data_IF_832150207140
#
_entry.id   IF_832150207140
#
_cell.length_a   1.000
_cell.length_b   1.000
_cell.length_c   1.000
_cell.angle_alpha   90.00
_cell.angle_beta   90.00
_cell.angle_gamma   90.00
#
_symmetry.space_group_name_H-M   'P 1'
#
loop_
_entity.id
_entity.type
_entity.pdbx_description
1 polymer ?
#
# COMPACT_ATOMS: atom_id res chain seq x y z
N UNK A 1 10.05 -13.73 -9.87
CA UNK A 1 10.98 -14.05 -8.92
C UNK A 1 12.27 -13.49 -9.43
N UNK A 2 13.14 -13.67 -10.58
CA UNK A 2 14.43 -13.43 -10.77
C UNK A 2 14.39 -11.76 -10.47
N UNK A 3 13.40 -11.11 -10.49
CA UNK A 3 13.69 -9.46 -10.75
C UNK A 3 13.18 -9.30 -8.82
N UNK A 4 12.68 -9.81 -8.45
CA UNK A 4 12.53 -9.90 -6.67
C UNK A 4 13.48 -10.10 -5.97
N UNK A 5 14.46 -11.04 -6.59
CA UNK A 5 15.54 -11.89 -6.06
C UNK A 5 16.67 -10.96 -5.95
N UNK A 6 16.85 -10.40 -7.20
CA UNK A 6 17.95 -8.73 -7.31
C UNK A 6 17.54 -7.60 -6.73
N UNK A 7 16.52 -7.50 -6.31
CA UNK A 7 15.88 -6.20 -6.01
C UNK A 7 16.55 -5.50 -4.38
N UNK A 8 17.15 -4.03 -4.65
CA UNK A 8 17.50 -3.63 -3.07
C UNK A 8 16.45 -2.84 -2.52
N UNK A 9 15.37 -2.30 -3.54
CA UNK A 9 14.36 -1.41 -3.02
C UNK A 9 13.29 -1.91 -3.49
N UNK A 10 12.71 -3.31 -3.42
CA UNK A 10 11.36 -3.75 -3.65
C UNK A 10 10.27 -3.08 -3.29
N UNK A 11 9.21 -3.24 -3.63
CA UNK A 11 7.87 -2.30 -3.23
C UNK A 11 7.05 -2.82 -3.77
N UNK A 12 5.71 -3.41 -2.50
CA UNK A 12 4.77 -4.06 -3.10
C UNK A 12 3.38 -2.79 -3.12
N UNK A 13 2.47 -2.67 -4.10
CA UNK A 13 1.11 -1.99 -4.22
C UNK A 13 0.22 -3.12 -3.99
N UNK A 14 -0.61 -3.20 -2.86
CA UNK A 14 -1.77 -4.34 -2.88
C UNK A 14 -3.23 -2.99 -3.10
N UNK A 15 -3.58 -3.86 -4.06
CA UNK A 15 -4.88 -3.36 -4.54
C UNK A 15 -6.06 -3.86 -4.34
N UNK A 16 -7.33 -3.96 -4.40
CA UNK A 16 -8.60 -4.45 -4.62
C UNK A 16 -8.54 -5.86 -4.71
N UNK A 17 -7.81 -5.92 -5.87
CA UNK A 17 -7.58 -7.94 -6.49
C UNK A 17 -7.18 -8.77 -5.42
N UNK A 18 -6.33 -8.26 -4.07
CA UNK A 18 -5.97 -9.17 -2.90
C UNK A 18 -7.28 -8.97 -2.08
N UNK A 19 -8.33 -8.71 -1.83
CA UNK A 19 -9.18 -8.97 -1.21
C UNK A 19 -10.35 -9.75 -2.15
N UNK A 20 -10.27 -8.80 -3.31
CA UNK A 20 -11.62 -10.22 -4.56
C UNK A 20 -11.12 -12.05 -4.45
N UNK A 21 -9.39 -11.85 -4.64
CA UNK A 21 -9.35 -13.19 -4.57
C UNK A 21 -9.29 -14.09 -3.19
N UNK A 22 -8.86 -13.43 -2.09
CA UNK A 22 -9.02 -13.71 -0.33
C UNK A 22 -7.85 -14.03 -0.38
N UNK A 23 -6.94 -13.73 -1.29
CA UNK A 23 -5.18 -13.65 -1.06
C UNK A 23 -4.30 -12.57 0.03
N UNK A 24 -4.76 -12.39 0.81
CA UNK A 24 -4.38 -11.64 2.23
C UNK A 24 -3.40 -12.23 2.86
N UNK A 25 -3.61 -13.42 3.53
CA UNK A 25 -2.58 -14.43 3.76
C UNK A 25 -1.26 -15.01 3.08
N UNK A 26 -1.74 -14.81 1.31
CA UNK A 26 -0.55 -14.91 0.60
C UNK A 26 -0.04 -14.13 0.23
N UNK A 27 -0.14 -12.61 0.13
CA UNK A 27 0.08 -11.45 0.30
C UNK A 27 1.52 -11.28 1.72
N UNK A 28 0.68 -11.61 2.68
CA UNK A 28 1.60 -11.27 4.32
C UNK A 28 2.67 -12.36 3.74
N UNK A 29 2.51 -13.69 4.15
CA UNK A 29 3.29 -15.02 4.05
C UNK A 29 4.61 -14.22 2.63
N UNK A 30 4.03 -13.68 1.53
CA UNK A 30 5.06 -12.76 0.48
C UNK A 30 5.82 -12.00 0.69
N UNK A 31 5.25 -11.14 2.12
CA UNK A 31 5.90 -9.85 2.42
C UNK A 31 7.05 -10.66 3.64
N UNK A 32 6.24 -11.52 4.26
CA UNK A 32 7.33 -11.70 5.81
C UNK A 32 8.48 -12.48 4.92
N UNK A 33 8.24 -13.16 3.87
CA UNK A 33 9.33 -13.87 3.39
C UNK A 33 10.78 -13.15 2.67
N UNK A 34 9.80 -12.45 2.04
CA UNK A 34 10.82 -11.45 1.23
C UNK A 34 11.29 -10.29 1.86
N UNK A 35 10.71 -10.25 2.98
CA UNK A 35 10.92 -8.91 3.73
C UNK A 35 10.62 -7.37 3.00
N UNK A 36 9.50 -7.49 1.85
CA UNK A 36 9.33 -6.40 1.07
C UNK A 36 8.41 -5.45 1.93
N UNK A 37 8.34 -3.96 1.52
CA UNK A 37 7.05 -3.32 2.43
C UNK A 37 5.84 -3.18 1.37
N UNK A 38 4.80 -3.16 2.04
CA UNK A 38 3.72 -3.20 1.45
C UNK A 38 2.75 -1.65 1.52
N UNK A 39 2.48 -1.10 0.90
CA UNK A 39 1.26 -0.33 0.68
C UNK A 39 0.24 -0.51 0.03
N UNK A 40 -1.00 -0.01 0.57
CA UNK A 40 -2.19 -0.11 0.17
C UNK A 40 -2.78 1.08 -1.21
N UNK A 41 -3.67 0.44 -2.07
CA UNK A 41 -4.04 1.20 -2.06
C UNK A 41 -5.28 1.70 -1.74
N UNK A 42 -6.04 3.09 -2.03
CA UNK A 42 -7.37 3.12 -1.12
C UNK A 42 -8.41 1.96 -1.21
N UNK A 43 -8.60 1.23 -1.76
CA UNK A 43 -9.39 0.36 -2.35
C UNK A 43 -8.72 -1.38 -1.81
N UNK A 44 -7.62 -1.32 -1.57
CA UNK A 44 -6.74 -2.24 -1.04
C UNK A 44 -6.56 -2.17 0.68
N UNK A 45 -7.13 -1.36 1.30
CA UNK A 45 -6.85 -1.03 2.43
C UNK A 45 -7.93 -2.02 3.40
N UNK A 46 -6.90 -2.66 4.04
CA UNK A 46 -7.62 -4.23 4.93
C UNK A 46 -6.89 -5.20 4.38
N UNK A 47 -6.21 -5.11 2.93
CA UNK A 47 -5.69 -6.40 2.30
C UNK A 47 -4.51 -6.45 2.94
N UNK A 48 -3.77 -5.72 3.83
CA UNK A 48 -2.48 -6.32 4.88
C UNK A 48 -2.71 -5.21 5.96
N UNK A 49 -2.56 -6.17 7.09
CA UNK A 49 -2.71 -5.78 8.34
C UNK A 49 -1.81 -4.42 8.48
N UNK A 50 -2.25 -3.12 9.52
CA UNK A 50 -1.79 -1.93 9.05
C UNK A 50 -0.65 -2.00 10.44
N UNK A 51 -1.01 -2.65 11.76
CA UNK A 51 0.22 -3.03 12.40
C UNK A 51 0.71 -3.32 12.08
N UNK A 52 1.32 -4.62 10.74
CA UNK A 52 2.77 -5.14 10.64
C UNK A 52 3.73 -4.46 10.03
N UNK A 53 4.43 -4.71 10.55
CA UNK A 53 6.08 -4.46 10.34
C UNK A 53 6.37 -3.96 9.49
N UNK A 54 6.06 -4.45 8.08
CA UNK A 54 5.99 -4.17 6.70
C UNK A 54 5.44 -3.53 6.17
N UNK A 55 4.09 -2.84 6.90
CA UNK A 55 3.15 -2.39 6.47
C UNK A 55 3.70 -0.51 6.20
N UNK A 56 3.69 -0.23 5.26
CA UNK A 56 4.62 1.43 5.11
C UNK A 56 3.15 2.22 4.79
N UNK A 57 2.11 2.40 4.40
CA UNK A 57 1.01 2.87 4.96
C UNK A 57 0.18 2.93 3.50
N UNK A 58 -0.77 4.16 3.38
CA UNK A 58 -1.83 4.17 2.34
C UNK A 58 -1.11 5.12 0.65
N UNK A 59 -0.97 4.68 0.13
CA UNK A 59 -1.00 5.65 -1.13
C UNK A 59 -1.64 6.07 -1.97
N UNK A 60 -1.60 6.94 -2.71
CA UNK A 60 -2.13 7.70 -3.66
C UNK A 60 -2.14 9.03 -3.46
N UNK A 61 -3.40 9.54 -4.15
CA UNK A 61 -3.58 11.23 -3.75
C UNK A 61 -3.95 12.08 -2.94
N UNK A 62 -4.05 11.11 -2.00
CA UNK A 62 -4.55 10.99 -0.26
C UNK A 62 -3.63 10.38 0.63
N UNK A 63 -3.03 9.58 0.14
CA UNK A 63 -2.03 8.71 1.11
C UNK A 63 -0.93 9.33 1.37
N UNK A 64 -0.20 8.40 2.42
CA UNK A 64 0.78 8.80 3.44
C UNK A 64 2.13 9.50 2.64
N UNK A 65 2.75 10.14 3.01
CA UNK A 65 4.13 10.89 2.60
C UNK A 65 5.35 10.00 1.86
N UNK A 66 5.44 9.04 2.83
CA UNK A 66 6.09 7.57 2.82
C UNK A 66 6.45 6.67 1.62
N UNK A 67 5.18 6.65 1.94
CA UNK A 67 4.50 5.69 0.03
C UNK A 67 4.63 6.32 -0.73
N UNK A 68 4.13 7.65 -1.01
CA UNK A 68 4.45 8.08 -2.48
C UNK A 68 5.39 8.67 -2.79
N UNK A 69 6.38 8.80 -1.52
CA UNK A 69 8.02 9.30 -1.98
C UNK A 69 8.59 8.11 -2.49
N UNK A 70 8.62 7.40 -1.92
CA UNK A 70 9.82 6.28 -2.17
C UNK A 70 8.95 5.07 -3.88
N UNK A 71 7.52 5.26 -4.35
CA UNK A 71 7.36 5.13 -5.36
C UNK A 71 8.25 5.74 -6.31
N UNK A 72 8.86 6.60 -5.98
CA UNK A 72 9.87 7.01 -6.97
C UNK A 72 11.07 6.69 -6.46
N UNK A 73 11.55 6.25 -5.82
CA UNK A 73 12.80 5.71 -5.13
C UNK A 73 12.91 4.42 -5.05
N UNK A 74 12.07 3.03 -5.54
CA UNK A 74 12.03 1.71 -5.34
C UNK A 74 12.74 1.65 -7.04
N UNK A 75 13.70 0.14 -6.70
CA UNK A 75 14.00 -0.47 -8.04
C UNK A 75 13.15 -1.65 -8.78
N UNK A 76 12.24 -1.68 -8.00
CA UNK A 76 11.19 -3.11 -8.39
C UNK A 76 9.51 -2.30 -7.62
N UNK A 77 8.85 -2.17 -8.35
CA UNK A 77 7.08 -2.03 -7.97
C UNK A 77 6.75 -3.12 -8.54
N UNK A 78 5.74 -3.83 -7.49
CA UNK A 78 5.31 -5.32 -7.44
C UNK A 78 3.60 -4.83 -7.20
N UNK A 79 3.02 -4.05 -8.39
CA UNK A 79 1.29 -4.18 -8.23
C UNK A 79 0.71 -5.21 -8.42
N UNK A 80 -0.13 -5.62 -7.61
CA UNK A 80 -0.64 -6.52 -7.51
C UNK A 80 -2.60 -6.91 -6.79
N UNK A 81 -2.97 -7.05 -8.02
CA UNK A 81 -4.59 -6.69 -8.13
C UNK A 81 -4.78 -5.49 -7.81
N UNK A 82 -4.41 -3.95 -8.74
CA UNK A 82 -4.64 -2.75 -8.21
C UNK A 82 -4.05 -2.48 -10.45
N UNK A 83 -5.33 -1.43 -10.42
CA UNK A 83 -5.12 -0.59 -11.86
C UNK A 83 -4.48 0.77 -11.72
N UNK A 84 -2.99 0.42 -12.51
CA UNK A 84 -2.58 1.89 -12.03
C UNK A 84 -3.65 3.36 -12.61
N UNK A 85 -4.52 3.68 -11.55
CA UNK A 85 -5.39 4.30 -12.04
C UNK A 85 -4.84 6.56 -11.61
N UNK A 86 -5.47 7.26 -12.34
CA UNK A 86 -4.62 8.69 -12.04
C UNK A 86 -4.52 9.11 -10.44
N UNK A 87 -5.56 8.51 -9.69
CA UNK A 87 -5.26 8.71 -8.00
C UNK A 87 -4.39 8.03 -7.40
N UNK A 88 -3.93 6.70 -7.59
CA UNK A 88 -2.63 6.77 -7.67
C UNK A 88 -1.09 6.79 -8.03
N UNK A 89 -1.48 6.99 -9.64
CA UNK A 89 -0.44 7.43 -10.57
C UNK A 89 0.22 8.92 -10.66
N UNK A 90 -0.81 9.42 -10.41
CA UNK A 90 -0.78 11.18 -10.82
C UNK A 90 0.04 11.51 -12.15
N UNK A 91 1.11 12.25 -12.22
CA UNK A 91 1.71 12.09 -13.68
C UNK A 91 2.15 10.78 -14.09
N UNK A 92 1.21 10.49 -15.17
CA UNK A 92 1.76 9.33 -15.22
C UNK A 92 3.67 9.49 -15.71
N UNK A 93 4.00 10.59 -16.99
CA UNK A 93 5.23 10.63 -17.37
C UNK A 93 6.44 10.71 -15.87
N UNK A 94 6.02 10.53 -14.92
CA UNK A 94 7.10 11.13 -13.38
C UNK A 94 6.99 9.91 -12.81
N UNK A 95 5.91 9.18 -12.89
CA UNK A 95 5.71 8.04 -11.65
C UNK A 95 6.42 6.80 -12.13
N UNK A 96 7.17 6.44 -11.13
CA UNK A 96 8.31 5.60 -10.92
C UNK A 96 9.28 4.85 -11.93
N UNK A 97 9.85 5.91 -12.67
CA UNK A 97 10.47 5.69 -14.13
C UNK A 97 11.30 4.81 -14.11
N UNK A 98 12.20 5.07 -12.75
CA UNK A 98 13.52 4.15 -12.51
C UNK A 98 13.07 2.61 -12.12
N UNK A 99 11.78 1.94 -12.10
CA UNK A 99 11.35 1.07 -11.16
C UNK A 99 11.29 0.24 -12.51
N UNK A 100 11.84 -1.27 -12.67
CA UNK A 100 10.68 -2.43 -13.09
C UNK A 100 9.40 -2.81 -12.33
N UNK A 101 8.59 -2.45 -13.13
CA UNK A 101 7.47 -3.04 -12.94
C UNK A 101 6.87 -4.27 -13.20
N UNK A 102 6.66 -5.26 -12.25
CA UNK A 102 5.85 -6.41 -12.46
C UNK A 102 4.40 -5.94 -12.41
N UNK A 103 3.22 -6.46 -12.72
CA UNK A 103 2.14 -6.14 -13.04
C UNK A 103 0.75 -7.59 -12.66
N UNK A 104 0.80 -7.83 -11.66
CA UNK A 104 0.00 -8.88 -11.68
C UNK A 104 -1.54 -8.65 -11.13
N UNK A 105 -2.13 -8.98 -12.42
CA UNK A 105 -4.06 -8.47 -13.10
C UNK A 105 -4.52 -9.52 -13.85
N UNK A 106 -5.97 -9.72 -13.01
CA UNK A 106 -6.62 -10.67 -13.17
C UNK A 106 -7.21 -9.77 -14.62
N UNK A 107 -7.36 -8.53 -14.39
CA UNK A 107 -8.01 -8.23 -16.22
C UNK A 107 -7.02 -7.80 -17.00
N UNK A 108 -6.92 -8.25 -18.17
CA UNK A 108 -6.03 -8.24 -19.24
C UNK A 108 -5.95 -6.81 -20.01
N UNK A 109 -7.12 -6.05 -19.94
CA UNK A 109 -7.69 -4.77 -19.80
C UNK A 109 -6.80 -3.75 -19.26
N UNK A 110 -6.28 -4.32 -18.47
CA UNK A 110 -5.77 -3.19 -17.53
C UNK A 110 -4.16 -3.39 -17.50
N UNK A 111 -3.44 -4.54 -17.96
CA UNK A 111 -2.42 -4.59 -18.42
C UNK A 111 -1.67 -3.52 -19.44
N UNK A 112 -0.58 -2.94 -19.29
CA UNK A 112 -0.17 -2.39 -19.61
C UNK A 112 -0.70 -1.20 -20.40
N UNK A 113 -1.66 -1.10 -19.71
CA UNK A 113 -2.91 0.41 -20.16
C UNK A 113 -2.54 1.61 -19.74
N UNK A 114 -2.11 2.09 -18.82
CA UNK A 114 -1.33 3.61 -18.22
C UNK A 114 -0.05 3.05 -18.02
N UNK A 115 0.54 1.67 -17.30
CA UNK A 115 1.87 1.95 -16.82
C UNK A 115 2.15 0.61 -17.14
N UNK A 116 3.33 0.88 -18.22
CA UNK A 116 4.15 -0.40 -19.16
C UNK A 116 4.80 -1.42 -18.55
N UNK A 117 4.29 -2.35 -17.84
CA UNK A 117 4.94 -3.49 -17.31
C UNK A 117 6.22 -3.94 -17.86
N UNK A 118 7.31 -4.30 -16.90
CA UNK A 118 8.50 -4.92 -17.77
C UNK A 118 7.98 -6.78 -17.20
N UNK A 119 7.26 -6.48 -16.38
CA UNK A 119 6.74 -8.57 -16.40
C UNK A 119 4.77 -8.37 -16.15
N UNK A 120 4.82 -8.42 -16.98
CA UNK A 120 2.99 -8.71 -16.49
C UNK A 120 2.92 -10.58 -16.60
N UNK A 121 1.99 -10.15 -15.55
CA UNK A 121 1.34 -11.35 -15.10
C UNK A 121 -0.78 -11.61 -14.63
N UNK A 122 -0.71 -12.18 -16.32
CA UNK A 122 -2.23 -11.93 -16.03
C UNK A 122 -2.58 -13.42 -15.09
N UNK A 123 -3.30 -13.17 -13.98
CA UNK A 123 -3.28 -14.32 -13.43
C UNK A 123 -4.20 -13.60 -11.91
N UNK A 124 -5.15 -14.67 -11.30
CA UNK A 124 -5.29 -14.30 -9.96
C UNK A 124 -4.22 -14.12 -9.11
N UNK A 125 -4.67 -13.47 -8.21
CA UNK A 125 -3.69 -12.05 -7.34
C UNK A 125 -2.96 -13.86 -6.34
N UNK A 126 -4.21 -14.38 -5.84
CA UNK A 126 -3.66 -15.53 -4.60
C UNK A 126 -2.67 -16.26 -5.61
N UNK A 127 -3.17 -17.26 -6.72
CA UNK A 127 -2.56 -18.17 -7.47
C UNK A 127 -1.00 -17.12 -8.18
N UNK A 128 -0.62 -16.27 -8.47
CA UNK A 128 0.59 -15.62 -8.71
C UNK A 128 1.27 -14.98 -7.21
N UNK A 129 0.81 -15.04 -6.11
CA UNK A 129 1.71 -15.12 -5.14
C UNK A 129 2.12 -16.08 -4.13
N UNK A 130 1.27 -17.44 -4.24
CA UNK A 130 1.62 -18.69 -3.55
C UNK A 130 2.68 -19.02 -4.98
N UNK A 131 2.83 -18.65 -6.22
CA UNK A 131 3.53 -18.86 -6.93
C UNK A 131 4.93 -18.33 -6.38
N UNK A 132 5.04 -16.91 -6.36
CA UNK A 132 6.07 -16.22 -5.87
C UNK A 132 6.18 -16.56 -4.40
N UNK A 133 5.87 -16.69 -3.31
CA UNK A 133 6.19 -17.06 -2.22
C UNK A 133 6.91 -18.83 -2.77
N UNK A 134 6.94 -19.52 -3.31
CA UNK A 134 7.26 -20.66 -3.75
C UNK A 134 8.58 -20.31 -4.78
N UNK A 135 8.85 -19.50 -5.04
CA UNK A 135 9.39 -19.34 -6.13
C UNK A 135 11.09 -18.27 -5.77
N UNK A 136 10.42 -17.12 -5.10
CA UNK A 136 11.26 -15.93 -4.56
C UNK A 136 12.26 -16.81 -3.35
N UNK A 137 13.53 -16.29 -2.96
CA UNK A 137 14.23 -16.61 -1.61
C UNK A 137 14.09 -15.59 -0.42
N UNK A 138 13.68 -15.94 0.54
CA UNK A 138 14.53 -15.22 1.77
C UNK A 138 15.03 -13.91 1.55
N UNK A 139 14.52 -13.04 2.35
CA UNK A 139 15.23 -11.80 2.06
C UNK A 139 15.06 -10.97 3.52
N UNK A 140 15.62 -9.45 3.10
CA UNK A 140 15.38 -8.45 4.35
C UNK A 140 15.55 -7.17 3.82
N UNK A 141 15.11 -6.23 3.98
CA UNK A 141 14.83 -4.78 3.67
C UNK A 141 14.90 -3.74 4.34
N UNK A 142 15.78 -4.14 5.41
CA UNK A 142 15.25 -3.20 6.98
C UNK A 142 15.52 -1.34 6.73
N UNK A 143 16.54 -1.46 6.00
CA UNK A 143 17.05 0.53 5.33
C UNK A 143 16.14 0.59 4.14
N UNK A 144 15.56 -0.52 3.92
CA UNK A 144 14.81 0.37 3.07
C UNK A 144 13.38 0.55 3.68
N UNK A 145 12.61 -0.26 4.14
CA UNK A 145 11.88 -0.16 5.41
C UNK A 145 11.96 1.30 6.12
N UNK A 146 12.96 1.26 6.71
CA UNK A 146 13.43 2.78 7.68
C UNK A 146 13.15 3.65 6.84
N UNK A 147 13.71 3.93 5.41
CA UNK A 147 13.42 5.05 4.59
C UNK A 147 11.75 5.35 4.90
N UNK A 148 11.02 4.63 4.56
CA UNK A 148 9.52 5.20 4.50
C UNK A 148 9.06 5.38 6.24
N UNK A 149 9.54 4.95 7.12
CA UNK A 149 9.41 5.35 8.34
C UNK A 149 9.78 6.40 8.93
N UNK A 150 11.08 7.22 8.48
CA UNK A 150 11.47 8.62 8.84
C UNK A 150 10.72 9.40 7.81
N UNK A 151 10.28 9.16 6.60
CA UNK A 151 8.78 10.11 6.19
C UNK A 151 7.90 10.20 6.67
N UNK A 152 7.40 9.11 7.20
CA UNK A 152 6.11 8.61 7.94
C UNK A 152 6.29 9.15 9.01
N UNK A 153 7.51 9.40 9.60
CA UNK A 153 7.45 10.12 11.24
C UNK A 153 7.84 11.96 10.62
N UNK A 154 7.73 12.24 9.96
CA UNK A 154 7.84 13.86 9.33
C UNK A 154 6.51 13.97 8.91
N UNK A 155 6.21 13.19 8.22
CA UNK A 155 4.38 13.58 8.23
C UNK A 155 3.75 13.59 9.61
N UNK A 156 4.05 12.81 10.33
CA UNK A 156 3.05 13.17 11.90
C UNK A 156 3.35 13.84 12.81
N UNK A 157 4.74 13.91 12.63
CA UNK A 157 5.49 16.01 13.33
C UNK A 157 4.29 16.44 12.68
N UNK A 158 4.49 16.69 11.20
CA UNK A 158 4.23 18.31 10.67
C UNK A 158 2.41 18.16 10.40
N UNK A 159 1.78 17.04 10.45
CA UNK A 159 0.59 16.71 9.86
C UNK A 159 -0.36 16.16 10.63
N UNK A 160 0.10 15.12 11.04
CA UNK A 160 -0.63 14.15 12.18
C UNK A 160 -0.87 14.78 13.25
N UNK A 161 0.00 14.97 13.95
CA UNK A 161 -0.31 15.58 15.19
C UNK A 161 -0.92 16.46 15.46
N UNK A 162 -1.10 17.81 14.31
CA UNK A 162 -2.28 18.93 14.34
C UNK A 162 -3.55 18.35 14.21
N UNK A 163 -4.29 17.13 13.45
CA UNK A 163 -4.89 16.26 13.26
C UNK A 163 -5.77 15.96 14.40
N UNK A 164 -4.57 15.11 14.96
CA UNK A 164 -5.14 14.46 16.61
C UNK A 164 -5.34 15.17 17.50
N UNK A 165 -4.68 16.32 17.33
CA UNK A 165 -4.82 16.89 18.76
C UNK A 165 -5.35 18.81 18.45
N UNK A 166 -6.39 18.57 17.85
CA UNK A 166 -6.97 19.87 17.47
C UNK A 166 -6.91 21.28 18.71
N UNK A 167 -7.06 22.46 18.72
CA UNK A 167 -7.20 23.20 19.77
C UNK A 167 -8.29 22.87 19.99
N UNK A 168 -8.45 23.29 21.62
CA UNK A 168 -9.36 23.21 22.87
C UNK A 168 -10.66 23.19 22.48
N UNK A 169 -10.93 23.72 21.46
CA UNK A 169 -12.80 24.22 21.26
C UNK A 169 -13.18 23.38 20.12
N UNK A 170 -12.26 22.82 19.63
CA UNK A 170 -12.75 22.41 18.00
C UNK A 170 -12.35 20.75 17.94
N UNK A 171 -13.33 19.96 17.45
CA UNK A 171 -13.11 18.83 16.99
C UNK A 171 -12.20 18.18 15.43
N UNK A 172 -11.40 18.11 15.01
CA UNK A 172 -10.94 17.70 13.78
C UNK A 172 -11.46 15.97 13.21
N UNK A 173 -11.67 15.96 11.75
CA UNK A 173 -11.88 14.40 11.45
C UNK A 173 -10.96 13.63 11.66
N UNK A 174 -9.94 14.01 11.79
CA UNK A 174 -8.89 12.92 12.21
C UNK A 174 -8.70 12.33 13.43
N UNK A 175 -9.07 13.15 14.71
CA UNK A 175 -8.67 13.25 15.83
C UNK A 175 -10.33 12.01 15.80
N UNK A 176 -11.28 12.32 15.73
CA UNK A 176 -13.13 11.40 15.41
C UNK A 176 -12.43 10.19 14.64
N UNK A 177 -11.72 10.41 13.54
CA UNK A 177 -11.31 8.56 13.50
C UNK A 177 -10.28 8.38 14.30
N UNK A 178 -9.41 8.33 14.38
CA UNK A 178 -8.38 7.89 15.26
C UNK A 178 -8.86 6.85 16.44
N UNK A 179 -10.00 8.01 17.30
CA UNK A 179 -10.81 7.33 18.08
C UNK A 179 -11.59 6.38 17.84
N UNK A 180 -12.70 6.02 17.02
CA UNK A 180 -13.05 5.38 16.74
C UNK A 180 -12.25 4.26 16.07
N UNK A 181 -11.22 4.60 15.41
CA UNK A 181 -10.45 3.47 15.54
C UNK A 181 -10.27 3.03 16.50
N UNK A 182 -9.14 3.26 17.67
CA UNK A 182 -8.60 3.12 18.63
C UNK A 182 -9.84 2.30 19.64
N UNK A 183 -11.18 2.80 19.62
CA UNK A 183 -12.37 2.46 20.39
C UNK A 183 -12.90 0.41 19.87
N UNK A 184 -12.38 0.72 18.35
CA UNK A 184 -13.14 -0.29 17.49
C UNK A 184 -11.83 -1.59 16.98
N UNK A 185 -10.69 -1.32 17.50
CA UNK A 185 -9.66 -1.54 17.99
C UNK A 185 -8.98 -1.86 16.39
N UNK A 186 -9.59 -1.34 15.28
CA UNK A 186 -9.61 -1.57 13.82
C UNK A 186 -10.36 -2.81 13.40
N UNK A 187 -10.94 -3.32 14.13
CA UNK A 187 -12.24 -4.15 13.48
C UNK A 187 -13.29 -3.89 12.84
N UNK A 188 -13.52 -2.69 13.00
CA UNK A 188 -15.10 -2.13 12.58
C UNK A 188 -15.13 -2.49 10.63
N UNK A 189 -16.06 -2.87 10.69
CA UNK A 189 -16.69 -2.66 9.22
C UNK A 189 -16.99 -0.85 9.12
N UNK A 190 -16.34 -0.22 8.17
CA UNK A 190 -16.42 0.84 7.86
C UNK A 190 -16.56 1.02 6.47
N UNK A 191 -18.00 2.38 6.31
CA UNK A 191 -18.71 2.51 5.60
C UNK A 191 -18.41 4.07 4.99
N UNK A 192 -18.32 4.89 4.13
CA UNK A 192 -17.90 5.69 3.65
C UNK A 192 -18.51 6.23 2.70
N UNK A 193 -19.08 7.37 2.23
CA UNK A 193 -19.58 7.92 0.78
C UNK A 193 -17.99 8.76 0.62
N UNK A 194 -18.33 9.65 -0.61
CA UNK A 194 -17.30 10.53 -1.48
C UNK A 194 -17.17 11.66 -0.83
N UNK A 195 -15.85 12.01 -0.08
CA UNK A 195 -15.77 13.09 0.41
C UNK A 195 -14.38 13.57 1.63
N UNK A 196 -14.56 14.37 1.83
CA UNK A 196 -13.25 14.70 2.69
C UNK A 196 -13.16 13.57 3.81
N UNK A 197 -14.24 13.21 4.82
CA UNK A 197 -14.52 11.71 5.40
C UNK A 197 -13.90 10.61 4.94
N UNK A 198 -14.32 10.11 3.76
CA UNK A 198 -13.28 9.13 3.36
C UNK A 198 -12.31 9.47 2.91
N UNK A 199 -11.82 10.45 2.74
CA UNK A 199 -10.22 10.92 2.41
C UNK A 199 -9.10 10.68 3.91
N UNK A 200 -9.83 11.22 5.14
CA UNK A 200 -9.83 11.03 6.35
C UNK A 200 -9.59 10.18 7.20
N UNK A 201 -10.94 8.97 6.38
CA UNK A 201 -11.03 7.71 7.43
C UNK A 201 -10.15 6.89 6.79
N UNK A 202 -10.06 7.01 5.53
CA UNK A 202 -9.13 6.16 4.46
C UNK A 202 -7.10 5.86 5.29
N UNK A 203 -7.03 7.79 6.24
CA UNK A 203 -5.71 7.50 6.31
C UNK A 203 -5.42 7.51 7.51
N UNK A 204 -6.45 7.42 8.23
CA UNK A 204 -6.07 7.33 10.05
C UNK A 204 -6.79 6.41 10.48
N UNK A 205 -8.25 5.42 10.07
CA UNK A 205 -8.43 4.27 9.93
C UNK A 205 -7.33 3.61 10.05
N UNK A 206 -7.12 2.45 11.22
CA UNK A 206 -6.00 1.11 11.18
C UNK A 206 -7.35 0.05 11.09
N UNK A 207 -6.86 -0.43 9.86
CA UNK A 207 -7.63 -1.72 8.83
C UNK A 207 -6.49 -2.65 9.79
N UNK A 208 -7.09 -3.80 10.17
CA UNK A 208 -6.10 -4.95 10.62
C UNK A 208 -6.68 -6.16 10.12
N UNK A 209 -8.24 -6.44 9.72
CA UNK A 209 -8.60 -7.36 8.75
C UNK A 209 -9.17 -7.02 7.75
N UNK A 210 -9.35 -7.64 6.68
CA UNK A 210 -10.15 -7.57 5.47
C UNK A 210 -11.14 -7.00 5.25
#
# INVERSE_FOLDING_TARGET
AALINNAKRPYILAGQGILLSGATEELKAFSEKTGIPVACTLLGLGSFPSDHLNYVGYLGMHGNYGPNLNTNECDVLIAVGMRFDDRVTGNVSKYAKQAKVIHIEIDKAEINKIIKADVAVHADAKEALQALVKKCNASKHSEWIESFRKLNAIEYEKVITKEFNPSADELSMGEVINHLSNFTKGEAIVVTDVGQHQMVTSRYYQYKNP
#
